data_IF_501919295359
#
_entry.id   IF_501919295359
#
_cell.length_a   1.000
_cell.length_b   1.000
_cell.length_c   1.000
_cell.angle_alpha   90.00
_cell.angle_beta   90.00
_cell.angle_gamma   90.00
#
_symmetry.space_group_name_H-M   'P 1'
#
loop_
_entity.id
_entity.type
_entity.pdbx_description
1 polymer ?
#
# COMPACT_ATOMS: atom_id res chain seq x y z
N UNK A 1 7.94 8.88 8.62
CA UNK A 1 6.59 9.34 8.17
C UNK A 1 6.85 9.41 6.70
N UNK A 2 8.03 9.87 6.35
CA UNK A 2 8.63 10.11 4.92
C UNK A 2 8.22 8.93 3.95
N UNK A 3 9.08 7.92 4.65
CA UNK A 3 9.57 6.12 3.45
C UNK A 3 8.05 6.20 3.57
N UNK A 4 7.01 6.31 4.36
CA UNK A 4 5.54 5.90 3.63
C UNK A 4 5.01 6.71 2.64
N UNK A 5 5.18 8.00 2.73
CA UNK A 5 4.89 8.82 1.73
C UNK A 5 5.55 8.57 0.28
N UNK A 6 6.64 8.32 0.26
CA UNK A 6 7.52 8.25 -0.67
C UNK A 6 6.80 7.05 -1.48
N UNK A 7 6.88 5.56 -0.77
CA UNK A 7 6.42 4.35 -1.09
C UNK A 7 4.72 4.61 -1.77
N UNK A 8 4.22 5.28 -0.92
CA UNK A 8 2.89 5.30 -1.74
C UNK A 8 2.71 6.57 -3.00
N UNK A 9 3.21 7.32 -3.02
CA UNK A 9 3.62 8.07 -4.40
C UNK A 9 4.09 7.19 -5.69
N UNK A 10 4.94 6.33 -5.10
CA UNK A 10 6.08 5.96 -5.95
C UNK A 10 5.02 4.73 -6.38
N UNK A 11 4.43 3.98 -5.60
CA UNK A 11 3.84 2.94 -6.24
C UNK A 11 2.50 3.71 -7.67
N UNK A 12 1.52 4.91 -6.81
CA UNK A 12 0.73 5.67 -7.72
C UNK A 12 1.13 5.94 -9.09
N UNK A 13 2.50 6.05 -9.09
CA UNK A 13 3.42 6.57 -10.40
C UNK A 13 3.25 5.37 -11.35
N UNK A 14 3.82 4.41 -10.29
CA UNK A 14 3.68 2.82 -11.48
C UNK A 14 2.87 2.63 -11.67
N UNK A 15 1.41 2.55 -10.90
CA UNK A 15 0.39 1.95 -11.45
C UNK A 15 -0.33 3.11 -12.25
N UNK A 16 -0.37 4.40 -12.46
CA UNK A 16 -0.72 4.97 -13.27
C UNK A 16 -0.02 5.17 -14.49
N UNK A 17 1.27 4.26 -14.69
CA UNK A 17 2.02 4.45 -16.18
C UNK A 17 1.78 3.20 -16.66
N UNK A 18 0.97 2.30 -16.03
CA UNK A 18 0.65 1.13 -15.99
C UNK A 18 -0.73 0.61 -16.59
N UNK A 19 -0.61 0.67 -18.08
CA UNK A 19 -2.23 0.89 -18.38
C UNK A 19 -2.81 -0.59 -18.28
N UNK A 20 -2.15 -1.71 -18.02
CA UNK A 20 -3.09 -3.00 -18.21
C UNK A 20 -3.44 -3.62 -16.63
N UNK A 21 -2.93 -2.72 -15.73
CA UNK A 21 -3.48 -3.44 -14.34
C UNK A 21 -5.23 -2.99 -14.12
N UNK A 22 -5.86 -4.38 -13.52
CA UNK A 22 -7.07 -4.33 -13.59
C UNK A 22 -7.69 -3.31 -12.92
N UNK A 23 -8.73 -2.08 -13.44
CA UNK A 23 -10.02 -1.48 -12.67
C UNK A 23 -9.74 -1.79 -11.42
N UNK A 24 -9.97 -3.11 -10.56
CA UNK A 24 -10.58 -3.51 -9.44
C UNK A 24 -9.51 -3.63 -8.62
N UNK A 25 -8.10 -3.69 -8.98
CA UNK A 25 -7.17 -3.97 -8.14
C UNK A 25 -6.38 -2.32 -8.18
N UNK A 26 -6.49 -1.42 -9.27
CA UNK A 26 -6.42 0.29 -8.89
C UNK A 26 -7.56 0.32 -7.53
N UNK A 27 -8.63 0.20 -7.80
CA UNK A 27 -9.87 0.96 -6.91
C UNK A 27 -9.11 0.19 -5.34
N UNK A 28 -8.90 -1.33 -5.20
CA UNK A 28 -8.37 -1.98 -3.74
C UNK A 28 -7.23 -0.69 -3.31
N UNK A 29 -6.18 -0.63 -4.38
CA UNK A 29 -4.87 0.01 -3.88
C UNK A 29 -5.36 1.68 -3.21
N UNK A 30 -5.79 1.85 -4.23
CA UNK A 30 -7.03 3.69 -3.65
C UNK A 30 -7.30 3.88 -2.55
N UNK A 31 -8.00 2.41 -1.98
CA UNK A 31 -8.79 2.49 -0.83
C UNK A 31 -7.80 2.23 0.22
N UNK A 32 -6.59 1.88 0.05
CA UNK A 32 -5.35 1.73 1.00
C UNK A 32 -4.18 2.62 1.00
N UNK A 33 -4.39 3.14 -0.09
CA UNK A 33 -3.88 4.40 0.19
C UNK A 33 -4.49 5.69 0.99
N UNK A 34 -5.61 5.25 0.84
CA UNK A 34 -6.81 6.67 0.86
C UNK A 34 -6.66 6.47 2.95
N UNK A 35 -6.71 5.34 2.96
CA UNK A 35 -6.97 4.69 4.41
C UNK A 35 -5.70 5.26 5.15
N UNK A 36 -4.44 4.63 4.53
CA UNK A 36 -3.33 5.13 5.37
C UNK A 36 -2.91 6.44 5.40
N UNK A 37 -3.35 7.41 4.51
CA UNK A 37 -3.01 8.67 4.65
C UNK A 37 -3.94 9.71 5.78
N UNK A 38 -5.16 9.17 5.85
CA UNK A 38 -5.77 8.98 7.18
C UNK A 38 -5.38 8.95 8.58
N UNK A 39 -5.16 7.95 8.17
CA UNK A 39 -4.50 6.92 9.35
C UNK A 39 -2.72 8.19 10.04
N UNK A 40 -2.34 8.62 9.24
CA UNK A 40 -1.11 9.44 9.12
C UNK A 40 -1.75 10.44 9.69
N UNK A 41 -2.63 11.45 9.15
CA UNK A 41 -3.35 12.34 9.87
C UNK A 41 -3.54 12.76 10.97
N UNK A 42 -4.14 11.96 10.85
CA UNK A 42 -4.33 11.58 12.90
C UNK A 42 -3.64 10.84 13.73
N UNK A 43 -3.52 11.49 15.08
CA UNK A 43 -2.94 10.01 16.10
C UNK A 43 -2.95 8.19 15.85
N UNK A 44 -2.14 7.86 15.29
CA UNK A 44 -1.84 6.57 15.30
C UNK A 44 -1.70 5.62 16.30
N UNK A 45 -2.49 4.72 16.45
CA UNK A 45 -2.23 3.11 17.37
C UNK A 45 -1.53 2.28 16.32
N UNK A 46 -1.01 1.50 17.47
CA UNK A 46 -0.15 0.11 16.77
C UNK A 46 -1.34 -0.69 15.93
N UNK A 47 -2.81 -0.73 16.73
CA UNK A 47 -3.35 -1.66 16.11
C UNK A 47 -4.22 -1.53 14.73
N UNK A 48 -3.77 -0.06 13.96
CA UNK A 48 -4.72 0.97 13.18
C UNK A 48 -3.11 0.14 11.72
N UNK A 49 -2.43 0.22 12.20
CA UNK A 49 -1.01 0.15 11.49
C UNK A 49 -0.88 -1.24 11.22
N UNK A 50 -1.15 -2.16 12.57
CA UNK A 50 -1.26 -3.82 11.94
C UNK A 50 -2.59 -4.40 10.69
N UNK A 51 -3.13 -3.44 11.07
CA UNK A 51 -4.69 -3.67 10.35
C UNK A 51 -4.37 -2.97 9.04
N UNK A 52 -3.48 -2.02 8.82
CA UNK A 52 -3.24 -1.80 7.02
C UNK A 52 -1.83 -2.65 6.63
N UNK A 53 -0.66 -2.84 7.37
CA UNK A 53 0.20 -3.67 7.06
C UNK A 53 -0.45 -5.43 6.91
N UNK A 54 -1.55 -5.96 7.27
CA UNK A 54 -2.61 -6.91 6.73
C UNK A 54 -3.53 -6.73 5.44
N UNK A 55 -3.87 -5.20 5.56
CA UNK A 55 -4.51 -5.46 4.07
C UNK A 55 -3.71 -5.00 3.14
N UNK A 56 -2.12 -4.16 3.39
CA UNK A 56 -1.37 -3.99 2.14
C UNK A 56 -0.50 -5.80 1.55
N UNK A 57 -0.75 -6.73 2.45
CA UNK A 57 0.18 -7.98 2.11
C UNK A 57 -1.13 -8.68 1.50
N UNK A 58 -2.54 -8.18 1.83
CA UNK A 58 -3.40 -9.11 1.17
C UNK A 58 -3.68 -9.11 -0.34
N UNK A 59 -3.73 -7.21 -0.39
CA UNK A 59 -3.54 -6.66 -1.73
C UNK A 59 -2.44 -6.88 -2.55
N UNK A 60 -1.20 -6.90 -1.86
CA UNK A 60 0.19 -6.99 -2.32
C UNK A 60 -0.13 -8.61 -3.33
N UNK A 61 -0.59 -9.44 -2.55
CA UNK A 61 -0.49 -11.29 -3.03
C UNK A 61 -1.56 -11.19 -4.51
N UNK A 62 -2.76 -9.79 -4.28
CA UNK A 62 -3.38 -9.97 -5.31
C UNK A 62 -2.98 -9.42 -7.07
N UNK A 63 -1.73 -8.65 -6.58
CA UNK A 63 -1.30 -7.54 -7.57
C UNK A 63 0.03 -8.85 -8.06
N UNK A 64 0.38 -9.58 -7.04
CA UNK A 64 1.79 -10.45 -7.50
C UNK A 64 1.35 -11.57 -8.70
N UNK A 65 -0.16 -11.85 -8.85
CA UNK A 65 -0.57 -12.83 -9.77
C UNK A 65 -0.53 -12.49 -11.02
N UNK A 66 -0.37 -11.20 -11.23
CA UNK A 66 -0.57 -10.77 -13.02
C UNK A 66 0.90 -9.52 -13.00
N UNK A 67 0.76 -8.85 -11.89
CA UNK A 67 1.85 -7.61 -11.60
C UNK A 67 2.65 -7.73 -10.88
N UNK A 68 3.98 -8.46 -11.19
CA UNK A 68 4.66 -9.03 -9.84
C UNK A 68 5.64 -7.41 -9.39
N UNK A 69 6.17 -6.58 -10.44
CA UNK A 69 6.40 -5.75 -9.52
C UNK A 69 5.59 -5.06 -8.79
N UNK A 70 4.56 -4.90 -9.61
CA UNK A 70 3.24 -3.55 -8.31
C UNK A 70 3.03 -4.31 -6.97
N UNK A 71 3.18 -5.58 -7.05
CA UNK A 71 2.88 -6.56 -6.09
C UNK A 71 4.22 -6.44 -4.89
N UNK A 72 5.75 -6.60 -5.65
CA UNK A 72 6.73 -6.02 -4.83
C UNK A 72 6.95 -4.50 -3.99
N UNK A 73 6.32 -3.86 -4.62
CA UNK A 73 6.27 -2.49 -4.21
C UNK A 73 5.02 -1.95 -3.01
N UNK A 74 3.92 -3.08 -3.21
CA UNK A 74 3.21 -2.71 -2.29
C UNK A 74 3.40 -3.57 -1.06
N UNK A 75 4.02 -4.93 -1.06
CA UNK A 75 4.85 -5.86 -0.14
C UNK A 75 6.17 -4.83 0.68
N UNK A 76 7.00 -4.02 -0.04
CA UNK A 76 7.58 -2.68 0.67
C UNK A 76 6.47 -2.21 1.51
N UNK A 77 5.50 -1.47 0.89
CA UNK A 77 5.02 -0.99 1.99
C UNK A 77 4.60 -1.19 3.22
N UNK A 78 3.94 -2.58 2.79
CA UNK A 78 3.61 -3.40 4.08
C UNK A 78 4.63 -3.51 5.40
N UNK A 79 5.65 -3.54 4.54
CA UNK A 79 7.00 -4.06 5.69
C UNK A 79 7.58 -2.61 6.75
N UNK A 80 7.50 -1.46 5.38
CA UNK A 80 6.97 -0.26 6.03
C UNK A 80 6.52 0.28 7.54
N UNK A 81 4.93 -0.21 7.10
CA UNK A 81 4.25 -0.58 8.16
C UNK A 81 4.19 -1.13 9.38
N UNK A 82 4.73 -2.16 9.38
CA UNK A 82 5.13 -3.63 10.08
C UNK A 82 6.61 -2.79 10.96
N UNK A 83 7.08 -2.27 10.48
CA UNK A 83 8.50 -1.48 10.94
C UNK A 83 8.44 -0.16 11.96
N UNK A 84 6.69 0.01 11.82
CA UNK A 84 6.63 1.46 12.41
C UNK A 84 5.30 1.12 13.52
N UNK A 85 4.86 -0.41 13.48
CA UNK A 85 4.04 -0.62 14.04
C UNK A 85 4.30 -1.41 15.58
N UNK A 86 5.69 -1.83 15.23
CA UNK A 86 6.15 -3.34 16.57
C UNK A 86 6.96 -1.76 17.67
#
# INVERSE_FOLDING_TARGET
MQKIKDKLDQIQTHLSSTEQVDPALKQEYRELDDNIRKMMAVKNEASDLAIMDSDARRIAAKFEVKHPHAGGLIRQLADILQSMGV
#
